data_IF_612922712287
#
_entry.id   IF_612922712287
#
_cell.length_a   1.000
_cell.length_b   1.000
_cell.length_c   1.000
_cell.angle_alpha   90.00
_cell.angle_beta   90.00
_cell.angle_gamma   90.00
#
_symmetry.space_group_name_H-M   'P 1'
#
loop_
_entity.id
_entity.type
_entity.pdbx_description
1 polymer ?
#
# COMPACT_ATOMS: atom_id res chain seq x y z
N UNK A 1 -11.03 -13.60 -13.92
CA UNK A 1 -12.32 -14.61 -14.08
C UNK A 1 -13.45 -14.74 -12.73
N UNK A 2 -14.10 -13.82 -12.79
CA UNK A 2 -15.03 -13.16 -11.31
C UNK A 2 -16.25 -14.37 -10.90
N UNK A 3 -16.18 -14.86 -9.72
CA UNK A 3 -16.70 -15.78 -9.34
C UNK A 3 -18.31 -15.45 -8.95
N UNK A 4 -18.92 -15.41 -10.13
CA UNK A 4 -20.23 -15.34 -9.82
C UNK A 4 -20.74 -16.01 -8.65
N UNK A 5 -21.41 -15.85 -7.47
CA UNK A 5 -21.82 -16.55 -6.37
C UNK A 5 -23.39 -16.08 -6.86
N UNK A 6 -24.73 -16.51 -7.12
CA UNK A 6 -25.92 -16.95 -6.97
C UNK A 6 -26.56 -17.26 -5.69
N UNK A 7 -26.53 -16.59 -5.01
CA UNK A 7 -27.46 -16.68 -3.71
C UNK A 7 -28.52 -17.20 -3.41
N UNK A 8 -28.96 -18.03 -3.09
CA UNK A 8 -30.89 -18.22 -3.28
C UNK A 8 -31.63 -17.56 -2.35
N UNK A 9 -33.07 -17.33 -2.88
CA UNK A 9 -33.89 -15.82 -2.26
C UNK A 9 -33.54 -15.98 -0.83
N UNK A 10 -33.29 -14.84 -0.62
CA UNK A 10 -32.95 -14.15 0.63
C UNK A 10 -34.03 -13.52 1.45
N UNK A 11 -34.45 -14.35 2.95
CA UNK A 11 -35.32 -13.87 3.54
C UNK A 11 -35.21 -11.99 3.65
N UNK A 12 -36.19 -11.87 4.47
CA UNK A 12 -35.98 -10.37 4.96
C UNK A 12 -34.87 -9.62 5.83
N UNK A 13 -34.23 -10.40 6.55
CA UNK A 13 -33.40 -10.60 7.62
C UNK A 13 -31.77 -10.51 6.55
N UNK A 14 -31.95 -11.17 5.62
CA UNK A 14 -30.59 -11.40 5.00
C UNK A 14 -30.33 -10.09 4.01
N UNK A 15 -31.48 -9.23 3.34
CA UNK A 15 -31.75 -8.30 2.61
C UNK A 15 -31.08 -7.04 3.65
N UNK A 16 -31.83 -7.42 4.92
CA UNK A 16 -31.31 -5.98 6.14
C UNK A 16 -29.40 -6.18 6.07
N UNK A 17 -28.98 -7.22 6.43
CA UNK A 17 -27.59 -7.20 6.44
C UNK A 17 -27.09 -6.93 5.30
N UNK A 18 -27.38 -7.00 3.78
CA UNK A 18 -26.74 -6.68 2.41
C UNK A 18 -26.92 -4.88 2.70
N UNK A 19 -27.70 -4.28 3.08
CA UNK A 19 -28.29 -2.93 3.02
C UNK A 19 -26.87 -2.22 4.46
N UNK A 20 -26.76 -2.95 5.32
CA UNK A 20 -26.19 -2.21 6.00
C UNK A 20 -24.22 -2.82 5.67
N UNK A 21 -23.94 -3.65 4.97
CA UNK A 21 -22.43 -3.93 4.54
C UNK A 21 -22.18 -2.96 3.10
N UNK A 22 -23.61 -2.96 2.30
CA UNK A 22 -23.41 -2.07 1.49
C UNK A 22 -23.14 -0.69 2.02
N UNK A 23 -23.93 -0.30 2.87
CA UNK A 23 -23.74 1.71 3.61
C UNK A 23 -21.69 1.65 4.05
N UNK A 24 -22.23 0.55 4.76
CA UNK A 24 -20.51 0.46 5.27
C UNK A 24 -19.06 0.61 4.38
N UNK A 25 -20.09 -0.57 3.35
CA UNK A 25 -18.90 -1.16 1.81
C UNK A 25 -18.40 0.81 1.33
N UNK A 26 -19.92 1.56 0.82
CA UNK A 26 -19.43 3.21 0.53
C UNK A 26 -18.90 3.71 0.86
N UNK A 27 -19.12 3.47 2.37
CA UNK A 27 -18.25 4.55 3.48
C UNK A 27 -17.42 4.00 3.17
N UNK A 28 -16.81 3.02 3.35
CA UNK A 28 -14.87 2.56 3.28
C UNK A 28 -14.47 3.12 1.91
N UNK A 29 -15.05 2.64 1.10
CA UNK A 29 -14.76 2.62 -0.59
C UNK A 29 -14.67 3.88 -0.97
N UNK A 30 -15.38 4.88 -0.44
CA UNK A 30 -15.35 6.13 -1.20
C UNK A 30 -15.07 7.58 -0.57
N UNK A 31 -13.94 7.13 0.69
CA UNK A 31 -13.39 8.06 1.72
C UNK A 31 -12.41 8.85 1.00
N UNK A 32 -12.06 9.88 1.02
CA UNK A 32 -11.40 10.68 0.67
C UNK A 32 -9.68 9.84 1.06
N UNK A 33 -8.67 10.31 -0.01
CA UNK A 33 -7.27 9.57 0.79
C UNK A 33 -6.56 10.54 2.46
N UNK A 34 -7.27 11.53 2.47
CA UNK A 34 -7.02 12.42 3.74
C UNK A 34 -7.93 11.49 5.32
N UNK A 35 -9.12 11.22 4.11
CA UNK A 35 -9.82 10.56 5.13
C UNK A 35 -9.57 9.04 5.85
N UNK A 36 -8.93 8.54 4.79
CA UNK A 36 -8.18 6.96 5.17
C UNK A 36 -6.87 7.12 6.07
N UNK A 37 -6.06 8.19 5.57
CA UNK A 37 -4.72 9.07 6.51
C UNK A 37 -5.13 9.15 8.07
N UNK A 38 -6.54 9.87 8.22
CA UNK A 38 -6.64 10.23 9.42
C UNK A 38 -7.38 9.05 10.31
N UNK A 39 -7.89 7.83 9.71
CA UNK A 39 -7.98 6.39 10.09
C UNK A 39 -6.75 6.02 10.62
N UNK A 40 -5.49 6.64 11.19
CA UNK A 40 -4.57 6.34 11.56
C UNK A 40 -4.50 7.34 12.85
N UNK A 41 -5.28 8.60 13.22
CA UNK A 41 -5.08 9.63 14.16
C UNK A 41 -6.29 9.30 14.91
N UNK A 42 -5.65 8.95 16.26
CA UNK A 42 -6.56 8.73 17.28
C UNK A 42 -8.47 9.45 17.06
N UNK A 43 -8.10 11.17 16.99
CA UNK A 43 -9.57 11.88 16.92
C UNK A 43 -10.15 11.74 16.03
N UNK A 44 -9.75 11.48 15.07
CA UNK A 44 -10.57 11.12 13.85
C UNK A 44 -11.56 9.99 13.80
N UNK A 45 -10.88 8.04 14.47
CA UNK A 45 -11.55 7.01 15.07
C UNK A 45 -12.40 7.25 16.05
N UNK A 46 -12.18 8.03 17.20
CA UNK A 46 -12.78 8.50 18.04
C UNK A 46 -14.39 8.99 17.58
N UNK A 47 -14.68 9.94 16.61
CA UNK A 47 -15.93 10.38 16.24
C UNK A 47 -16.23 9.72 14.62
N UNK A 48 -15.78 8.96 14.64
CA UNK A 48 -16.40 7.57 13.39
C UNK A 48 -17.37 6.96 14.27
N UNK A 49 -16.60 6.26 14.92
CA UNK A 49 -16.92 5.72 16.25
C UNK A 49 -18.18 6.02 17.01
N UNK A 50 -18.17 7.36 17.55
CA UNK A 50 -19.67 8.11 18.30
C UNK A 50 -20.92 8.09 17.71
N UNK A 51 -20.21 8.59 15.79
CA UNK A 51 -21.43 8.81 14.82
C UNK A 51 -21.88 7.00 14.43
N UNK A 52 -21.12 6.38 14.42
CA UNK A 52 -21.54 4.92 14.19
C UNK A 52 -22.29 4.25 15.16
N UNK A 53 -22.12 4.12 16.16
CA UNK A 53 -23.23 4.09 17.81
C UNK A 53 -23.73 4.38 17.31
N UNK A 54 -24.09 6.30 17.47
CA UNK A 54 -25.26 6.70 17.51
C UNK A 54 -26.46 6.56 16.54
N UNK A 55 -25.37 6.20 15.12
CA UNK A 55 -26.72 5.49 14.03
C UNK A 55 -27.47 4.46 14.55
N UNK A 56 -26.09 3.42 14.85
CA UNK A 56 -26.82 2.14 15.11
C UNK A 56 -27.87 1.96 16.40
N UNK A 57 -27.70 2.68 17.34
CA UNK A 57 -28.28 3.08 18.56
C UNK A 57 -30.39 4.02 18.48
N UNK A 58 -30.07 4.90 16.97
CA UNK A 58 -30.83 5.35 16.73
C UNK A 58 -31.81 4.77 15.76
N UNK A 59 -31.71 3.95 15.38
CA UNK A 59 -32.09 3.44 13.78
C UNK A 59 -32.73 1.86 14.07
N UNK A 60 -32.49 1.21 14.71
CA UNK A 60 -32.20 -0.17 14.61
C UNK A 60 -32.95 -0.47 15.83
N UNK A 61 -33.53 -1.64 15.52
CA UNK A 61 -34.37 -2.33 16.78
C UNK A 61 -33.63 -3.46 17.77
N UNK A 62 -33.66 -3.75 18.59
CA UNK A 62 -33.15 -4.59 19.55
C UNK A 62 -32.83 -6.14 18.55
N UNK A 63 -33.63 -6.73 17.68
CA UNK A 63 -33.68 -8.29 17.26
C UNK A 63 -32.73 -8.17 16.20
N UNK A 64 -32.50 -6.20 15.20
CA UNK A 64 -31.81 -5.95 14.53
C UNK A 64 -30.19 -6.03 15.16
N UNK A 65 -29.98 -5.25 16.25
CA UNK A 65 -28.70 -5.37 16.52
C UNK A 65 -28.12 -6.66 17.16
N UNK A 66 -29.17 -7.59 17.74
CA UNK A 66 -28.73 -8.97 18.07
C UNK A 66 -28.03 -9.95 17.10
N UNK A 67 -29.00 -9.74 15.80
CA UNK A 67 -28.62 -10.38 14.50
C UNK A 67 -27.13 -10.11 13.75
N UNK A 68 -27.05 -8.37 14.07
CA UNK A 68 -25.88 -7.67 13.71
C UNK A 68 -24.37 -8.49 14.56
N UNK A 69 -25.11 -8.60 15.86
CA UNK A 69 -23.64 -9.18 16.81
C UNK A 69 -23.24 -10.16 15.70
N UNK A 70 -24.62 -11.19 16.48
CA UNK A 70 -23.97 -12.74 15.65
C UNK A 70 -23.67 -12.72 14.57
N UNK A 71 -24.21 -12.10 13.31
CA UNK A 71 -23.14 -12.13 12.25
C UNK A 71 -22.02 -11.75 12.14
N UNK A 72 -21.47 -10.66 13.16
CA UNK A 72 -19.90 -10.37 13.34
C UNK A 72 -18.96 -11.19 14.05
N UNK A 73 -19.78 -12.39 14.69
CA UNK A 73 -19.11 -12.86 15.51
C UNK A 73 -18.96 -14.96 14.72
N UNK A 74 -19.57 -14.67 14.14
CA UNK A 74 -20.43 -16.23 13.35
C UNK A 74 -20.73 -16.62 11.79
N UNK A 75 -20.70 -15.18 11.38
CA UNK A 75 -20.91 -14.64 9.89
C UNK A 75 -22.51 -15.26 9.47
N UNK A 76 -23.23 -15.19 8.00
CA UNK A 76 -24.68 -16.00 7.72
C UNK A 76 -24.66 -17.11 7.81
N UNK A 77 -24.97 -17.39 9.79
CA UNK A 77 -25.79 -18.64 9.54
C UNK A 77 -26.79 -19.34 8.34
N UNK A 78 -26.82 -19.87 6.78
CA UNK A 78 -27.70 -20.38 6.43
C UNK A 78 -28.19 -21.24 6.75
N UNK A 79 -29.46 -21.61 7.62
CA UNK A 79 -30.95 -22.39 8.23
C UNK A 79 -31.79 -21.78 7.05
N UNK A 80 -31.67 -22.71 6.43
CA UNK A 80 -32.72 -22.99 5.23
C UNK A 80 -33.40 -24.06 5.81
N UNK A 81 -34.66 -23.60 6.58
CA UNK A 81 -35.68 -24.09 7.02
C UNK A 81 -36.61 -23.29 7.55
N UNK A 82 -37.90 -22.54 6.86
CA UNK A 82 -39.06 -22.30 6.87
C UNK A 82 -39.33 -20.71 8.61
N UNK A 83 -39.99 -19.98 8.10
CA UNK A 83 -40.29 -19.14 8.75
C UNK A 83 -41.15 -19.15 10.48
N UNK A 84 -40.44 -20.11 10.96
CA UNK A 84 -40.84 -20.39 12.38
C UNK A 84 -39.95 -21.50 13.10
N UNK A 85 -39.02 -20.96 13.38
CA UNK A 85 -38.33 -21.34 14.56
C UNK A 85 -36.85 -20.54 15.59
N UNK A 86 -37.06 -19.48 15.46
CA UNK A 86 -35.61 -18.92 16.06
C UNK A 86 -35.23 -19.97 17.88
N UNK A 87 -34.03 -20.20 16.79
CA UNK A 87 -32.99 -21.38 17.26
C UNK A 87 -31.85 -21.59 16.66
N UNK A 88 -30.82 -21.65 16.91
CA UNK A 88 -29.86 -21.40 18.33
C UNK A 88 -29.11 -20.71 18.47
N UNK A 89 -29.37 -19.90 19.50
CA UNK A 89 -28.66 -19.81 20.46
C UNK A 89 -29.30 -19.55 21.87
N UNK A 90 -28.94 -20.74 22.86
CA UNK A 90 -29.46 -20.85 23.84
C UNK A 90 -30.79 -20.16 24.43
N UNK A 91 -31.43 -20.75 24.30
CA UNK A 91 -32.95 -19.89 24.72
C UNK A 91 -33.17 -19.26 26.19
N UNK A 92 -32.68 -20.08 27.46
CA UNK A 92 -32.30 -19.87 28.10
C UNK A 92 -31.18 -18.35 28.62
N UNK A 93 -30.07 -18.69 27.93
CA UNK A 93 -29.35 -17.33 28.09
C UNK A 93 -29.87 -16.07 27.37
N UNK A 94 -30.82 -16.21 26.35
CA UNK A 94 -31.84 -15.36 25.96
C UNK A 94 -32.91 -14.33 26.96
N UNK A 95 -33.79 -15.56 27.61
CA UNK A 95 -34.26 -14.97 28.56
C UNK A 95 -33.56 -14.50 29.88
N UNK A 96 -32.85 -14.06 29.66
CA UNK A 96 -31.34 -13.39 30.80
C UNK A 96 -30.66 -12.31 30.16
N UNK A 97 -30.43 -12.49 28.76
CA UNK A 97 -30.30 -11.68 28.34
C UNK A 97 -30.80 -10.29 28.28
N UNK A 98 -31.46 -9.74 29.30
CA UNK A 98 -32.62 -8.05 29.20
C UNK A 98 -31.65 -6.85 28.39
N UNK A 99 -32.02 -7.77 26.71
CA UNK A 99 -31.46 -6.45 25.95
C UNK A 99 -32.37 -4.94 26.20
N UNK A 100 -33.16 -4.54 26.81
CA UNK A 100 -33.67 -3.64 27.25
C UNK A 100 -32.85 -2.85 28.34
N UNK A 101 -31.82 -3.45 29.01
CA UNK A 101 -30.56 -3.14 29.40
C UNK A 101 -29.68 -2.50 28.92
N UNK A 102 -29.96 -0.75 28.54
CA UNK A 102 -28.85 0.22 27.82
C UNK A 102 -27.32 0.00 27.97
N UNK A 103 -26.81 -0.86 29.09
CA UNK A 103 -25.86 -1.21 29.04
C UNK A 103 -25.46 -2.27 27.96
N UNK A 104 -26.17 -3.10 28.29
CA UNK A 104 -26.15 -4.52 27.13
C UNK A 104 -26.06 -4.01 25.48
N UNK A 105 -27.34 -3.21 25.25
CA UNK A 105 -27.32 -2.77 24.04
C UNK A 105 -25.95 -2.07 23.66
N UNK A 106 -25.49 -1.58 24.60
CA UNK A 106 -24.91 -0.37 24.01
C UNK A 106 -23.67 -1.09 23.94
N UNK A 107 -22.88 -2.16 24.45
CA UNK A 107 -21.57 -3.11 24.16
C UNK A 107 -21.70 -3.67 22.92
N UNK A 108 -23.09 -4.21 22.44
CA UNK A 108 -23.28 -4.78 21.58
C UNK A 108 -23.18 -3.76 19.86
N UNK A 109 -23.43 -2.53 20.07
CA UNK A 109 -23.09 -1.54 19.76
C UNK A 109 -21.62 -1.17 19.01
N UNK A 110 -20.82 -1.27 20.20
CA UNK A 110 -19.48 -1.16 20.41
C UNK A 110 -18.83 -2.17 19.94
N UNK A 111 -19.33 -3.43 20.26
CA UNK A 111 -18.86 -4.21 18.76
C UNK A 111 -18.96 -4.42 17.98
N UNK A 112 -19.99 -4.53 17.04
CA UNK A 112 -20.33 -3.99 16.08
C UNK A 112 -19.78 -3.16 15.28
N UNK A 113 -19.72 -1.75 15.55
CA UNK A 113 -18.45 -0.44 15.25
C UNK A 113 -16.73 -0.82 15.35
N UNK A 114 -16.87 -1.97 16.36
CA UNK A 114 -14.92 -2.66 16.25
C UNK A 114 -15.09 -3.41 15.06
N UNK A 115 -16.24 -4.08 14.66
CA UNK A 115 -15.50 -4.98 13.20
C UNK A 115 -15.80 -3.94 12.15
N UNK A 116 -16.36 -2.84 12.07
CA UNK A 116 -16.67 -2.19 10.42
C UNK A 116 -15.22 -0.72 10.74
N UNK A 117 -14.89 -0.74 12.01
CA UNK A 117 -13.60 0.19 11.83
C UNK A 117 -12.22 -0.55 11.57
N UNK A 118 -12.28 -2.17 12.47
CA UNK A 118 -10.78 -2.68 11.39
C UNK A 118 -10.98 -3.32 10.11
N UNK A 119 -12.39 -2.92 9.42
CA UNK A 119 -12.39 -3.55 7.80
C UNK A 119 -11.85 -2.06 7.17
N UNK A 120 -12.25 -1.10 7.76
CA UNK A 120 -11.61 0.09 6.98
C UNK A 120 -10.05 0.69 7.44
N UNK A 121 -9.54 0.21 8.70
CA UNK A 121 -8.09 0.35 8.80
C UNK A 121 -7.69 -0.78 8.01
N UNK A 122 -8.14 -2.16 7.61
CA UNK A 122 -7.41 -2.87 6.79
C UNK A 122 -7.50 -2.68 5.56
N UNK A 123 -8.48 -2.27 5.21
CA UNK A 123 -8.64 -1.80 3.71
C UNK A 123 -7.57 -0.47 3.54
N UNK A 124 -7.58 0.45 4.15
CA UNK A 124 -6.86 1.83 4.40
C UNK A 124 -5.16 1.23 4.04
N UNK A 125 -5.10 0.16 4.94
CA UNK A 125 -3.38 -0.25 4.99
C UNK A 125 -2.70 -0.71 3.54
N UNK A 126 -3.75 -1.61 2.74
CA UNK A 126 -3.71 -2.05 1.50
C UNK A 126 -3.86 -1.16 0.78
N UNK A 127 -4.92 0.10 0.06
CA UNK A 127 -4.59 1.02 -0.65
C UNK A 127 -3.83 1.96 -0.78
N UNK A 128 -2.87 2.12 0.77
CA UNK A 128 -1.61 2.89 1.13
C UNK A 128 -0.70 2.53 0.28
N UNK A 129 -0.98 1.45 0.84
CA UNK A 129 0.81 0.67 0.24
C UNK A 129 0.45 0.48 -1.40
N UNK A 130 -0.38 0.31 -1.69
CA UNK A 130 -0.71 0.11 -3.38
C UNK A 130 -0.23 1.33 -3.87
N UNK A 131 -1.16 2.49 -3.26
CA UNK A 131 -0.74 3.90 -3.71
C UNK A 131 -0.90 4.28 -5.38
N UNK A 132 -2.51 3.78 -5.45
CA UNK A 132 -2.68 4.02 -6.99
C UNK A 132 -3.04 5.24 -7.00
N UNK A 133 -3.24 6.08 -8.35
CA UNK A 133 -3.16 7.75 -8.72
C UNK A 133 -3.58 7.24 -9.78
N UNK A 134 -4.58 8.29 -10.47
CA UNK A 134 -5.16 8.34 -11.77
C UNK A 134 -4.32 9.39 -12.45
N UNK A 135 -3.98 9.38 -13.74
CA UNK A 135 -3.27 10.18 -14.26
C UNK A 135 -3.85 10.79 -15.67
N UNK A 136 -4.06 12.22 -15.80
CA UNK A 136 -4.63 12.76 -17.18
C UNK A 136 -4.24 13.83 -17.57
N UNK A 137 -4.30 14.37 -18.90
CA UNK A 137 -3.92 15.51 -19.44
C UNK A 137 -5.21 16.45 -19.42
N UNK A 138 -4.68 17.27 -18.33
CA UNK A 138 -5.31 18.53 -18.87
C UNK A 138 -5.61 18.87 -20.16
N UNK A 139 -6.89 19.92 -19.96
CA UNK A 139 -7.39 20.59 -21.36
C UNK A 139 -5.99 21.43 -22.05
N UNK A 140 -4.99 21.66 -21.27
CA UNK A 140 -3.24 22.39 -21.60
C UNK A 140 -2.59 21.09 -22.16
N UNK A 141 -3.10 20.29 -22.08
CA UNK A 141 -2.37 19.08 -22.19
C UNK A 141 -1.07 18.66 -20.98
N UNK A 142 -1.14 19.21 -20.26
CA UNK A 142 -0.01 19.43 -18.73
C UNK A 142 -0.86 18.00 -18.28
N UNK A 143 0.64 17.45 -17.70
CA UNK A 143 0.24 15.79 -16.93
C UNK A 143 -0.20 16.06 -15.48
N UNK A 144 -1.86 15.91 -14.97
CA UNK A 144 -1.95 15.60 -13.61
C UNK A 144 -2.22 14.12 -13.36
N UNK A 145 -2.19 14.36 -11.98
CA UNK A 145 -1.74 13.17 -10.88
C UNK A 145 -3.02 13.64 -9.62
N UNK A 146 -3.99 12.76 -10.00
CA UNK A 146 -4.79 12.80 -8.92
C UNK A 146 -5.04 11.62 -7.80
N UNK A 147 -5.15 11.35 -7.07
CA UNK A 147 -5.32 9.73 -6.06
C UNK A 147 -6.46 9.37 -6.54
N UNK A 148 -6.14 8.18 -5.94
CA UNK A 148 -7.13 7.02 -6.85
C UNK A 148 -8.94 7.20 -6.04
N UNK A 149 -8.37 7.60 -4.71
CA UNK A 149 -9.86 7.56 -4.25
C UNK A 149 -10.55 9.34 -3.94
N UNK A 150 -9.70 10.36 -5.21
CA UNK A 150 -10.14 11.64 -5.24
C UNK A 150 -10.40 11.44 -6.41
N UNK A 151 -11.02 10.17 -7.23
CA UNK A 151 -11.83 10.17 -9.23
C UNK A 151 -12.92 11.10 -9.11
N UNK A 152 -13.46 11.46 -8.33
CA UNK A 152 -14.55 12.24 -8.10
C UNK A 152 -14.60 13.85 -8.88
N UNK A 153 -13.33 14.07 -8.32
CA UNK A 153 -12.59 15.45 -8.46
C UNK A 153 -11.55 15.39 -9.84
N UNK A 154 -11.64 14.29 -9.97
CA UNK A 154 -11.45 14.34 -12.33
C UNK A 154 -12.67 15.01 -13.12
N UNK A 155 -12.54 16.07 -13.76
CA UNK A 155 -13.91 16.35 -14.43
C UNK A 155 -14.21 15.10 -15.48
N UNK A 156 -15.78 14.84 -15.71
CA UNK A 156 -16.26 13.67 -16.57
C UNK A 156 -15.93 13.25 -18.00
N UNK A 157 -15.45 14.23 -18.77
CA UNK A 157 -15.32 14.44 -19.89
C UNK A 157 -13.39 14.05 -19.86
N UNK A 158 -12.87 14.28 -19.36
CA UNK A 158 -11.32 13.55 -19.27
C UNK A 158 -11.19 11.93 -18.39
N UNK A 159 -12.33 11.71 -17.77
CA UNK A 159 -12.33 10.28 -17.15
C UNK A 159 -12.09 9.02 -18.46
N UNK A 160 -12.08 9.12 -19.23
CA UNK A 160 -11.84 8.22 -20.39
C UNK A 160 -10.92 8.03 -20.80
N UNK A 161 -9.68 8.90 -21.10
CA UNK A 161 -8.71 9.46 -20.94
C UNK A 161 -7.75 9.35 -19.45
N UNK A 162 -8.22 8.38 -18.54
CA UNK A 162 -7.40 8.56 -17.81
C UNK A 162 -6.73 6.95 -17.62
N UNK A 163 -5.54 7.14 -17.18
CA UNK A 163 -4.34 6.13 -17.19
C UNK A 163 -4.40 6.11 -15.19
N UNK A 164 -4.22 4.83 -14.68
CA UNK A 164 -4.00 4.29 -13.42
C UNK A 164 -2.62 4.05 -13.18
N UNK A 165 -1.99 5.47 -12.52
CA UNK A 165 -0.15 5.26 -12.33
C UNK A 165 -0.25 4.71 -10.53
N UNK A 166 0.81 4.02 -10.19
CA UNK A 166 1.19 4.24 -9.05
C UNK A 166 2.49 4.09 -8.83
N UNK A 167 2.47 4.41 -7.55
CA UNK A 167 3.51 5.35 -6.83
C UNK A 167 3.90 5.13 -5.13
N UNK A 168 4.20 3.86 -5.48
CA UNK A 168 4.54 3.30 -3.73
C UNK A 168 6.26 3.31 -3.77
N UNK A 169 6.53 3.01 -2.67
CA UNK A 169 7.91 2.67 -1.85
C UNK A 169 9.23 1.91 -3.46
N UNK A 170 8.41 0.86 -3.84
CA UNK A 170 8.80 -0.21 -4.87
C UNK A 170 9.01 0.62 -6.28
N UNK A 171 7.71 1.31 -6.91
CA UNK A 171 7.78 2.27 -8.14
C UNK A 171 8.99 3.49 -7.64
N UNK A 172 8.68 4.17 -6.82
CA UNK A 172 9.58 5.42 -6.66
C UNK A 172 11.40 4.91 -6.29
N UNK A 173 11.43 3.62 -5.96
CA UNK A 173 13.24 2.52 -5.80
C UNK A 173 13.01 2.90 -7.73
N UNK A 174 12.31 1.68 -8.44
CA UNK A 174 12.54 1.17 -9.78
C UNK A 174 12.62 2.52 -10.35
N UNK A 175 12.33 3.64 -10.71
CA UNK A 175 11.66 4.64 -11.37
C UNK A 175 13.40 5.68 -11.02
N UNK A 176 14.00 5.13 -10.12
CA UNK A 176 14.92 6.25 -9.47
C UNK A 176 16.00 6.06 -10.88
N UNK A 177 16.19 5.32 -11.77
CA UNK A 177 17.18 5.12 -12.83
C UNK A 177 15.68 4.95 -13.92
N UNK A 178 15.82 6.03 -14.68
CA UNK A 178 15.85 6.54 -16.23
C UNK A 178 16.76 6.12 -17.14
N UNK A 179 16.16 5.46 -18.31
CA UNK A 179 16.79 4.98 -19.56
C UNK A 179 16.22 5.40 -20.68
N UNK A 180 16.54 5.92 -21.61
CA UNK A 180 16.85 6.54 -22.77
C UNK A 180 17.27 6.06 -24.17
N UNK A 181 16.52 5.06 -24.99
CA UNK A 181 17.42 4.91 -25.95
C UNK A 181 17.81 5.49 -27.21
N UNK A 182 18.97 5.64 -27.93
CA UNK A 182 19.69 6.97 -28.40
C UNK A 182 19.27 6.50 -29.68
N UNK A 183 18.87 7.45 -30.40
CA UNK A 183 18.27 7.58 -31.68
C UNK A 183 19.14 8.82 -32.98
N UNK A 184 19.20 8.05 -33.76
CA UNK A 184 19.51 8.98 -34.75
C UNK A 184 18.53 8.99 -36.03
N UNK A 185 18.81 9.75 -37.16
CA UNK A 185 18.08 9.70 -38.62
C UNK A 185 18.62 8.52 -39.03
N UNK A 186 18.00 8.20 -39.85
CA UNK A 186 18.56 7.21 -41.43
C UNK A 186 18.97 8.37 -42.57
N UNK A 187 19.47 8.17 -43.30
CA UNK A 187 19.45 8.46 -45.01
C UNK A 187 18.35 9.35 -44.88
N UNK A 188 17.33 8.26 -44.80
CA UNK A 188 15.32 8.44 -45.72
C UNK A 188 14.80 9.41 -44.24
N UNK A 189 15.79 10.06 -43.20
CA UNK A 189 15.33 10.48 -42.60
C UNK A 189 14.36 9.82 -41.11
N UNK A 190 14.16 8.57 -41.49
CA UNK A 190 13.53 7.68 -40.15
C UNK A 190 14.85 7.61 -38.97
N UNK A 191 13.69 7.84 -37.60
CA UNK A 191 14.80 7.58 -36.22
C UNK A 191 14.74 5.86 -36.06
N UNK A 192 15.92 5.27 -35.91
CA UNK A 192 16.62 4.20 -35.57
C UNK A 192 17.66 4.18 -34.67
N UNK A 193 17.69 3.13 -33.74
CA UNK A 193 17.98 3.30 -32.70
C UNK A 193 19.59 2.93 -32.88
N UNK A 194 20.54 3.32 -32.11
CA UNK A 194 22.23 3.06 -32.34
C UNK A 194 22.76 2.81 -31.40
N UNK A 195 22.50 1.02 -30.58
CA UNK A 195 22.44 0.34 -30.04
C UNK A 195 23.38 0.76 -28.66
N UNK A 196 22.55 2.39 -28.36
CA UNK A 196 23.28 2.84 -27.39
C UNK A 196 21.96 2.99 -26.56
N UNK A 197 22.25 3.20 -25.18
CA UNK A 197 20.41 3.59 -24.24
C UNK A 197 21.78 4.67 -23.23
N UNK A 198 20.89 5.74 -23.14
CA UNK A 198 21.78 7.05 -22.14
C UNK A 198 20.91 6.98 -20.61
N UNK A 199 21.50 6.62 -20.02
CA UNK A 199 20.95 6.56 -18.36
C UNK A 199 21.25 6.98 -17.83
N UNK A 200 20.09 7.79 -16.71
CA UNK A 200 20.28 8.77 -15.57
C UNK A 200 19.38 8.37 -14.37
N UNK A 201 19.59 9.21 -13.12
CA UNK A 201 18.80 8.64 -11.99
C UNK A 201 19.03 9.99 -11.28
N UNK A 202 17.72 9.79 -10.09
CA UNK A 202 18.06 10.71 -9.21
C UNK A 202 18.10 10.01 -7.81
N UNK A 203 19.44 8.78 -7.70
CA UNK A 203 19.74 8.00 -6.34
C UNK A 203 19.98 9.39 -4.98
N UNK A 204 20.62 9.76 -5.34
CA UNK A 204 21.50 10.90 -4.90
C UNK A 204 20.17 12.14 -4.30
N UNK A 205 19.11 11.75 -4.74
CA UNK A 205 17.76 12.64 -4.37
C UNK A 205 16.70 12.00 -3.29
N UNK A 206 17.33 10.61 -3.48
CA UNK A 206 16.26 9.84 -2.25
C UNK A 206 16.32 9.64 -1.24
N UNK A 207 15.21 9.57 -0.52
CA UNK A 207 15.14 9.75 1.15
C UNK A 207 15.77 10.90 1.82
N UNK A 208 15.98 11.80 0.87
CA UNK A 208 16.23 13.34 1.41
C UNK A 208 14.73 13.96 2.13
N UNK A 209 14.18 14.79 2.72
CA UNK A 209 13.81 15.71 3.28
C UNK A 209 13.68 16.81 1.77
N UNK A 210 12.51 17.26 1.64
CA UNK A 210 12.01 18.50 0.61
C UNK A 210 12.59 19.58 1.54
N UNK A 211 13.62 20.45 1.29
CA UNK A 211 13.49 21.48 2.46
C UNK A 211 13.11 22.39 1.27
N UNK A 212 12.73 23.73 1.74
CA UNK A 212 12.43 24.85 1.44
C UNK A 212 13.13 25.86 0.43
N UNK A 213 14.49 25.15 1.12
CA UNK A 213 15.62 26.20 0.26
C UNK A 213 16.98 24.85 -0.26
N UNK A 214 17.13 25.14 -1.40
CA UNK A 214 18.11 24.41 -1.98
C UNK A 214 19.31 23.89 -1.65
N UNK A 215 19.65 22.63 -2.22
CA UNK A 215 21.35 22.34 -2.27
C UNK A 215 21.90 22.39 -1.50
N UNK A 216 22.05 21.75 -0.35
CA UNK A 216 23.10 20.89 0.26
C UNK A 216 23.20 20.25 1.32
N UNK A 217 21.86 20.54 2.34
CA UNK A 217 21.81 19.91 3.99
C UNK A 217 20.01 19.40 3.73
N UNK A 218 19.50 19.07 3.29
CA UNK A 218 18.58 18.05 3.45
C UNK A 218 18.61 16.98 4.80
N UNK A 219 17.81 16.55 5.68
CA UNK A 219 17.44 15.81 6.41
C UNK A 219 17.20 14.03 5.56
N UNK A 220 17.63 13.44 6.69
CA UNK A 220 17.11 12.23 5.91
C UNK A 220 16.11 12.01 6.65
N UNK A 221 14.71 11.53 5.66
CA UNK A 221 13.52 11.07 6.39
C UNK A 221 13.64 10.05 6.97
N UNK A 222 12.62 9.47 7.90
CA UNK A 222 12.01 8.82 8.96
C UNK A 222 11.76 8.15 7.98
N UNK A 223 11.80 6.63 8.24
CA UNK A 223 10.67 5.58 7.96
C UNK A 223 9.66 5.43 8.12
N UNK A 224 9.17 6.15 8.83
CA UNK A 224 7.23 6.43 9.12
C UNK A 224 6.82 7.00 8.22
N UNK A 225 7.72 8.05 7.25
CA UNK A 225 7.57 8.73 6.39
C UNK A 225 6.91 8.02 4.73
N UNK A 226 7.37 6.66 4.46
CA UNK A 226 6.78 5.85 3.52
C UNK A 226 5.82 5.86 3.61
N UNK A 227 5.22 6.04 2.48
CA UNK A 227 3.84 6.28 1.91
C UNK A 227 3.05 4.23 2.24
N UNK A 228 2.01 4.23 2.90
CA UNK A 228 1.45 3.24 3.58
C UNK A 228 1.89 2.69 4.92
N UNK A 229 3.18 3.05 5.58
CA UNK A 229 3.53 2.85 6.50
C UNK A 229 3.02 3.01 8.03
N UNK A 230 2.35 4.49 8.30
CA UNK A 230 1.74 4.57 9.14
C UNK A 230 0.04 3.54 9.25
N UNK A 231 -0.53 3.11 8.09
CA UNK A 231 -1.12 2.57 8.42
C UNK A 231 -0.99 1.28 8.62
N UNK A 232 0.13 0.80 8.12
CA UNK A 232 0.88 -0.51 8.58
C UNK A 232 0.98 -0.57 9.96
N UNK A 233 1.57 0.36 10.54
CA UNK A 233 2.28 0.80 12.27
C UNK A 233 0.60 0.78 12.87
N UNK A 234 -0.53 1.34 12.58
CA UNK A 234 -1.91 1.39 13.37
C UNK A 234 -2.22 0.08 12.87
N UNK A 235 -2.50 -1.35 12.27
CA UNK A 235 -2.71 -2.30 11.75
C UNK A 235 -2.15 -2.92 12.89
N UNK A 236 -1.09 -3.05 13.79
CA UNK A 236 -0.83 -3.34 14.77
C UNK A 236 -1.43 -3.30 16.53
N UNK A 237 -2.54 -2.17 16.23
CA UNK A 237 -3.02 -1.78 17.35
C UNK A 237 -4.00 -3.05 16.76
N UNK A 238 -4.17 -3.91 18.41
CA UNK A 238 -5.45 -4.90 18.17
C UNK A 238 -6.06 -4.88 19.57
N UNK A 239 -5.81 -4.04 20.79
CA UNK A 239 -6.47 -4.17 22.14
C UNK A 239 -7.02 -2.90 21.64
N UNK A 240 -8.59 -3.53 21.37
CA UNK A 240 -9.70 -2.05 21.73
C UNK A 240 -10.12 -1.54 22.70
N UNK A 241 -9.92 -0.23 22.94
CA UNK A 241 -10.28 0.76 23.99
C UNK A 241 -11.96 0.65 23.83
N UNK A 242 -12.26 0.16 24.89
CA UNK A 242 -14.52 0.57 24.73
C UNK A 242 -14.84 1.56 24.92
N UNK A 243 -13.88 2.69 25.60
CA UNK A 243 -14.45 4.19 26.53
C UNK A 243 -14.38 4.53 25.30
N UNK A 244 -13.10 4.73 24.97
CA UNK A 244 -12.46 5.65 23.56
C UNK A 244 -12.74 5.34 22.21
N UNK A 245 -13.53 4.09 22.10
CA UNK A 245 -14.01 3.28 20.90
C UNK A 245 -12.56 3.04 20.04
N UNK A 246 -11.82 2.64 20.10
CA UNK A 246 -10.30 3.02 19.31
C UNK A 246 -9.55 1.74 19.84
N UNK A 247 -8.92 1.13 18.84
CA UNK A 247 -7.42 0.38 18.43
C UNK A 247 -6.21 1.38 19.27
N UNK A 248 -6.10 1.17 20.12
CA UNK A 248 -4.95 2.26 20.55
C UNK A 248 -3.50 1.52 21.25
N UNK A 249 -4.05 0.08 22.06
CA UNK A 249 -3.23 -0.95 22.04
C UNK A 249 -2.88 -1.84 21.72
N UNK A 250 -1.11 -2.46 21.55
CA UNK A 250 -0.99 -3.72 21.28
C UNK A 250 -1.23 -4.76 22.10
N UNK A 251 -1.73 -6.10 21.78
CA UNK A 251 -1.66 -7.65 22.63
C UNK A 251 -0.13 -7.58 22.48
N UNK A 252 -0.19 -8.89 23.34
CA UNK A 252 1.50 -9.09 24.03
C UNK A 252 1.78 -9.77 22.50
N UNK A 253 1.05 -10.65 22.24
CA UNK A 253 1.21 -11.07 20.71
C UNK A 253 1.52 -10.26 19.66
N UNK A 254 0.64 -9.12 19.27
CA UNK A 254 0.68 -8.04 18.17
C UNK A 254 2.23 -7.16 18.84
N UNK A 255 2.57 -7.07 20.26
CA UNK A 255 4.00 -6.45 20.34
C UNK A 255 5.27 -7.12 19.74
N UNK A 256 4.82 -8.42 19.96
CA UNK A 256 5.85 -9.13 19.89
C UNK A 256 6.28 -9.50 18.48
N UNK A 257 4.85 -9.61 17.41
CA UNK A 257 5.06 -9.46 15.86
C UNK A 257 5.91 -8.13 15.47
N UNK A 258 5.38 -6.47 15.99
CA UNK A 258 5.39 -5.45 15.64
C UNK A 258 7.44 -5.26 16.29
N UNK A 259 7.77 -5.37 16.92
CA UNK A 259 9.08 -5.83 17.43
C UNK A 259 10.25 -6.91 16.71
N UNK A 260 9.78 -7.79 16.38
CA UNK A 260 9.61 -8.35 14.94
C UNK A 260 10.05 -8.13 13.55
N UNK A 261 8.99 -7.45 12.80
CA UNK A 261 8.89 -6.40 12.11
C UNK A 261 10.06 -5.34 11.78
N UNK A 262 10.13 -4.31 13.10
CA UNK A 262 10.86 -3.24 13.46
C UNK A 262 12.35 -3.74 13.29
N UNK A 263 12.72 -5.11 14.09
CA UNK A 263 14.26 -5.55 13.85
C UNK A 263 14.26 -5.68 11.64
N UNK A 264 13.33 -6.04 11.43
CA UNK A 264 13.58 -6.59 9.83
C UNK A 264 13.74 -4.94 9.26
N UNK A 265 12.88 -4.28 9.42
CA UNK A 265 12.80 -3.12 8.77
C UNK A 265 13.97 -2.36 8.95
N UNK A 266 14.81 -2.07 10.34
CA UNK A 266 15.51 -1.54 10.77
C UNK A 266 17.03 -1.78 10.05
N UNK A 267 17.14 -3.33 10.15
CA UNK A 267 18.18 -4.01 9.31
C UNK A 267 18.33 -3.91 8.01
N UNK A 268 16.94 -3.41 7.20
CA UNK A 268 16.96 -3.73 5.72
C UNK A 268 16.90 -1.90 5.26
N UNK A 269 16.22 -1.42 5.91
CA UNK A 269 16.60 0.24 5.51
C UNK A 269 17.69 1.30 5.99
N UNK A 270 18.07 0.56 6.96
CA UNK A 270 19.91 1.12 7.43
C UNK A 270 20.92 0.68 6.66
N UNK A 271 21.13 -0.72 6.50
CA UNK A 271 21.74 -1.01 6.32
C UNK A 271 22.66 -1.93 8.02
N UNK A 272 22.27 -1.22 9.02
CA UNK A 272 23.07 -1.83 10.06
C UNK A 272 22.23 -3.14 10.98
N UNK A 273 23.85 -3.79 11.13
CA UNK A 273 23.02 -5.44 12.06
C UNK A 273 22.88 -5.20 12.99
N UNK A 274 23.29 -3.82 13.52
CA UNK A 274 23.19 -4.36 15.52
C UNK A 274 22.30 -3.38 15.60
N UNK A 275 20.77 -3.83 15.95
CA UNK A 275 19.87 -3.11 16.38
C UNK A 275 19.72 -2.46 17.22
N UNK A 276 19.28 -1.10 17.74
CA UNK A 276 19.40 -0.22 19.16
C UNK A 276 18.54 -1.37 20.14
N UNK A 277 18.73 -0.67 20.99
CA UNK A 277 18.05 -1.27 22.56
C UNK A 277 16.74 -0.56 22.49
N UNK A 278 16.54 1.12 21.92
CA UNK A 278 15.90 2.04 22.49
C UNK A 278 14.88 1.97 20.99
N UNK A 279 15.25 1.04 20.27
CA UNK A 279 14.12 0.92 19.04
C UNK A 279 13.09 0.36 18.94
N UNK A 280 11.78 2.11 19.48
CA UNK A 280 10.15 1.10 19.93
C UNK A 280 9.29 1.99 18.35
N UNK A 281 9.43 2.46 17.55
CA UNK A 281 8.81 2.28 16.87
C UNK A 281 9.54 2.25 15.18
N UNK A 282 8.54 2.40 13.60
CA UNK A 282 8.88 2.75 12.64
C UNK A 282 9.86 4.45 12.29
N UNK A 283 9.29 5.32 13.75
CA UNK A 283 9.37 6.96 13.34
C UNK A 283 11.06 6.91 14.14
N UNK A 284 11.88 5.62 15.02
CA UNK A 284 12.82 5.96 15.30
C UNK A 284 13.99 4.98 14.25
N UNK A 285 13.88 4.86 13.44
CA UNK A 285 14.16 3.88 11.89
C UNK A 285 14.41 5.28 11.27
N UNK A 286 15.59 5.97 10.98
CA UNK A 286 16.11 6.88 9.76
C UNK A 286 16.78 5.88 8.60
N UNK A 287 15.78 6.31 7.55
CA UNK A 287 16.40 6.05 5.95
C UNK A 287 17.84 6.04 5.82
N UNK A 288 18.14 5.25 4.84
CA UNK A 288 19.79 5.25 4.39
C UNK A 288 19.94 7.17 3.66
N UNK A 289 20.51 7.91 3.72
CA UNK A 289 21.11 8.93 3.37
C UNK A 289 21.65 8.96 2.20
N UNK A 290 21.32 8.50 0.99
CA UNK A 290 22.03 8.87 -0.10
C UNK A 290 22.98 9.68 -0.51
N UNK A 291 22.26 11.20 -0.11
CA UNK A 291 22.77 12.18 -0.30
C UNK A 291 23.82 12.37 0.27
N UNK A 292 24.30 11.49 1.45
CA UNK A 292 25.05 11.84 2.40
C UNK A 292 26.49 10.66 1.69
N UNK A 293 26.24 9.58 1.07
CA UNK A 293 27.05 9.45 0.32
C UNK A 293 28.49 9.66 -0.57
N UNK A 294 29.50 9.43 -0.68
CA UNK A 294 30.92 10.47 -1.30
C UNK A 294 30.41 10.33 -2.46
N UNK A 295 29.54 9.34 -3.43
CA UNK A 295 29.13 9.51 -4.57
C UNK A 295 28.48 10.28 -4.87
N UNK A 296 27.96 11.28 -3.91
CA UNK A 296 26.89 12.02 -4.53
C UNK A 296 26.89 13.39 -4.67
N UNK A 297 28.52 13.61 -3.88
CA UNK A 297 29.28 14.96 -4.48
C UNK A 297 28.48 15.68 -5.48
N UNK A 298 28.68 16.71 -5.77
CA UNK A 298 28.65 17.85 -7.12
C UNK A 298 28.87 17.55 -8.39
N UNK A 299 30.16 17.39 -8.09
CA UNK A 299 30.83 16.77 -9.61
C UNK A 299 31.22 14.82 -9.67
N UNK A 300 30.24 14.19 -8.87
CA UNK A 300 30.45 12.92 -9.17
C UNK A 300 29.90 12.19 -10.54
N UNK A 301 29.99 11.63 -11.21
CA UNK A 301 29.26 10.12 -12.05
C UNK A 301 28.47 9.87 -11.85
N UNK A 302 27.93 9.81 -10.61
CA UNK A 302 26.75 9.10 -10.19
C UNK A 302 25.61 10.35 -10.41
N UNK A 303 25.71 11.98 -10.37
CA UNK A 303 24.84 12.58 -11.07
C UNK A 303 24.93 13.02 -12.71
N UNK A 304 25.72 12.36 -13.13
CA UNK A 304 25.92 12.22 -15.05
C UNK A 304 24.44 11.30 -15.38
N UNK A 305 24.41 12.03 -16.75
CA UNK A 305 23.58 11.09 -18.03
C UNK A 305 24.70 10.54 -18.29
N UNK A 306 25.08 9.30 -18.23
CA UNK A 306 25.94 8.24 -18.80
C UNK A 306 25.21 7.06 -20.10
N UNK A 307 26.32 7.44 -21.26
CA UNK A 307 25.99 6.71 -22.34
C UNK A 307 26.58 5.41 -22.34
N UNK A 308 25.93 4.41 -22.62
CA UNK A 308 25.89 2.74 -22.37
C UNK A 308 25.60 2.31 -24.02
N UNK A 309 26.76 1.15 -23.96
CA UNK A 309 26.36 0.14 -25.18
C UNK A 309 24.79 -0.95 -24.83
N UNK A 310 24.35 -1.18 -25.63
CA UNK A 310 23.44 -2.42 -25.55
C UNK A 310 24.12 -3.67 -24.99
N UNK A 311 24.59 -4.20 -25.39
CA UNK A 311 25.57 -5.07 -25.06
C UNK A 311 26.29 -4.95 -23.79
N UNK A 312 26.38 -3.93 -23.34
CA UNK A 312 27.14 -4.27 -21.68
C UNK A 312 26.69 -4.95 -21.10
N UNK A 313 27.28 -5.96 -20.48
CA UNK A 313 27.02 -7.07 -19.82
C UNK A 313 26.46 -6.55 -18.30
N UNK A 314 26.65 -4.84 -17.74
CA UNK A 314 26.27 -4.91 -16.25
C UNK A 314 25.00 -3.53 -16.54
N UNK A 315 25.16 -3.33 -17.89
CA UNK A 315 23.53 -2.59 -18.66
C UNK A 315 22.61 -3.76 -18.81
N UNK A 316 22.77 -5.00 -19.07
CA UNK A 316 22.08 -6.23 -19.52
C UNK A 316 21.49 -6.74 -17.65
N UNK A 317 22.52 -7.00 -16.75
CA UNK A 317 22.24 -7.39 -15.88
C UNK A 317 21.40 -6.22 -14.99
N UNK A 318 21.30 -5.03 -15.10
CA UNK A 318 20.74 -3.87 -14.60
C UNK A 318 19.01 -3.90 -14.71
N UNK A 319 18.88 -4.54 -16.66
CA UNK A 319 17.39 -4.88 -16.76
C UNK A 319 17.00 -6.05 -16.30
N UNK A 320 18.20 -6.87 -16.69
CA UNK A 320 17.30 -8.12 -15.44
C UNK A 320 16.84 -7.62 -14.32
N UNK A 321 17.97 -7.34 -12.94
CA UNK A 321 17.06 -7.00 -12.26
C UNK A 321 16.18 -6.26 -12.05
N UNK A 322 15.80 -4.91 -12.26
CA UNK A 322 14.41 -4.28 -13.14
C UNK A 322 13.43 -5.08 -13.07
N UNK A 323 13.58 -5.69 -13.96
CA UNK A 323 12.12 -6.50 -14.52
C UNK A 323 12.12 -7.63 -13.78
N UNK A 324 12.95 -7.96 -12.86
CA UNK A 324 12.92 -9.51 -11.94
C UNK A 324 12.30 -8.54 -10.63
N UNK A 325 12.76 -7.30 -10.22
CA UNK A 325 12.40 -6.48 -9.15
C UNK A 325 10.58 -6.05 -9.54
N UNK A 326 9.80 -5.34 -10.32
CA UNK A 326 8.75 -5.43 -10.61
C UNK A 326 8.69 -6.76 -11.25
N UNK A 327 8.55 -7.45 -11.69
CA UNK A 327 7.74 -9.24 -11.42
C UNK A 327 7.34 -9.42 -10.03
N UNK A 328 8.27 -10.08 -9.41
CA UNK A 328 8.31 -10.40 -7.81
C UNK A 328 7.15 -9.18 -7.18
N UNK A 329 7.29 -8.06 -7.54
CA UNK A 329 6.72 -6.59 -6.57
C UNK A 329 4.94 -7.13 -7.01
N UNK A 330 4.68 -7.38 -8.51
CA UNK A 330 3.45 -7.40 -9.23
C UNK A 330 2.91 -8.92 -8.43
N UNK A 331 3.60 -10.07 -8.32
CA UNK A 331 2.98 -11.15 -7.15
C UNK A 331 2.53 -10.67 -6.31
N UNK A 332 3.19 -10.14 -4.91
CA UNK A 332 2.90 -9.73 -3.69
C UNK A 332 1.68 -8.89 -3.50
N UNK A 333 1.56 -8.07 -4.74
CA UNK A 333 0.02 -7.36 -4.90
C UNK A 333 -0.99 -8.29 -5.29
N UNK A 334 -0.62 -9.29 -6.15
CA UNK A 334 -1.49 -10.18 -6.46
C UNK A 334 -2.59 -10.45 -4.99
N UNK A 335 -1.61 -10.89 -3.78
CA UNK A 335 -1.94 -10.91 -2.56
C UNK A 335 -2.49 -10.06 -2.20
N UNK A 336 -2.77 -9.03 -2.06
CA UNK A 336 -3.39 -7.82 -1.81
C UNK A 336 -4.90 -7.99 -2.50
N UNK A 337 -5.10 -8.27 -3.99
CA UNK A 337 -6.42 -8.30 -4.37
C UNK A 337 -7.06 -9.43 -3.88
N UNK A 338 -6.55 -10.69 -3.35
CA UNK A 338 -6.97 -11.59 -3.03
C UNK A 338 -7.21 -11.79 -1.45
N UNK A 339 -6.53 -10.52 -0.71
CA UNK A 339 -7.22 -10.35 0.51
C UNK A 339 -8.51 -9.73 0.11
N UNK A 340 -8.39 -8.32 -0.79
CA UNK A 340 -9.73 -7.13 -1.26
C UNK A 340 -10.86 -8.58 -1.03
N UNK A 341 -10.71 -9.24 -1.86
CA UNK A 341 -11.68 -10.68 -2.48
C UNK A 341 -12.20 -11.09 -1.06
N UNK A 342 -11.23 -11.36 -0.43
CA UNK A 342 -11.72 -12.19 1.16
C UNK A 342 -12.66 -11.13 1.95
N UNK A 343 -12.60 -9.73 1.65
CA UNK A 343 -13.33 -8.53 2.54
C UNK A 343 -14.61 -8.57 2.07
N UNK A 344 -14.57 -8.19 0.47
CA UNK A 344 -15.74 -8.14 0.01
C UNK A 344 -16.20 -8.86 -1.64
N UNK A 345 -17.37 -8.58 -1.96
CA UNK A 345 -17.70 -9.16 -3.30
C UNK A 345 -18.55 -8.63 -3.67
N UNK A 346 -18.80 -8.67 -4.95
CA UNK A 346 -20.00 -8.23 -6.13
C UNK A 346 -21.47 -8.56 -5.99
N UNK A 347 -22.62 -8.27 -5.18
CA UNK A 347 -23.87 -8.34 -5.24
C UNK A 347 -24.30 -7.55 -6.34
N UNK A 348 -25.26 -8.13 -7.01
CA UNK A 348 -26.38 -7.44 -8.53
C UNK A 348 -27.31 -7.04 -7.52
N UNK A 349 -27.84 -5.65 -7.27
CA UNK A 349 -28.97 -5.49 -6.68
C UNK A 349 -30.73 -6.11 -7.62
N UNK A 350 -30.90 -7.05 -7.05
CA UNK A 350 -32.74 -7.57 -7.51
C UNK A 350 -33.55 -6.51 -8.14
N UNK A 351 -33.88 -5.46 -7.54
CA UNK A 351 -34.28 -4.48 -7.98
C UNK A 351 -33.77 -3.44 -9.03
N UNK A 352 -32.50 -2.82 -8.73
CA UNK A 352 -32.07 -1.75 -9.85
C UNK A 352 -31.03 -2.52 -10.99
N UNK A 353 -31.15 -3.95 -10.65
CA UNK A 353 -29.73 -4.33 -11.77
C UNK A 353 -28.69 -4.26 -11.78
N UNK A 354 -28.34 -3.27 -10.86
CA UNK A 354 -26.99 -2.48 -10.73
C UNK A 354 -25.98 -3.30 -9.62
N UNK A 355 -24.88 -3.42 -10.15
CA UNK A 355 -23.68 -4.30 -9.74
C UNK A 355 -23.18 -3.43 -8.76
N UNK A 356 -23.21 -3.98 -6.95
CA UNK A 356 -22.55 -3.11 -5.89
C UNK A 356 -21.62 -4.37 -5.17
N UNK A 357 -20.39 -3.58 -4.51
CA UNK A 357 -20.11 -3.99 -3.64
C UNK A 357 -20.11 -3.65 -2.34
N UNK A 358 -20.28 -5.14 -1.97
CA UNK A 358 -20.67 -5.43 -0.38
C UNK A 358 -19.59 -5.97 0.52
N UNK A 359 -19.29 -5.84 1.76
CA UNK A 359 -18.34 -6.45 2.49
C UNK A 359 -19.32 -7.90 2.51
N UNK A 360 -17.81 -9.13 2.34
CA UNK A 360 -18.43 -10.51 2.51
C UNK A 360 -19.40 -10.76 3.57
N UNK A 361 -20.26 -11.52 3.17
CA UNK A 361 -21.26 -11.88 4.64
C UNK A 361 -21.36 -12.77 5.72
N UNK A 362 -20.21 -13.87 4.86
CA UNK A 362 -19.13 -14.38 5.66
C UNK A 362 -18.57 -14.27 6.76
N UNK A 363 -17.81 -12.78 6.56
CA UNK A 363 -16.65 -11.94 7.01
C UNK A 363 -17.32 -12.27 8.47
N UNK A 364 -16.03 -12.50 9.41
CA UNK A 364 -16.13 -12.51 10.78
C UNK A 364 -15.38 -12.08 11.44
N UNK A 365 -14.89 -11.45 12.81
CA UNK A 365 -14.26 -10.91 13.32
C UNK A 365 -12.60 -11.96 13.60
N UNK A 366 -13.23 -13.36 13.64
CA UNK A 366 -12.11 -14.73 13.50
C UNK A 366 -11.26 -14.07 12.12
N UNK A 367 -12.15 -14.54 10.97
CA UNK A 367 -11.44 -13.96 9.66
C UNK A 367 -10.49 -12.97 9.31
N UNK A 368 -11.46 -11.86 10.01
CA UNK A 368 -11.41 -10.36 9.88
C UNK A 368 -9.70 -10.03 10.53
N UNK A 369 -9.40 -10.93 11.45
CA UNK A 369 -8.21 -11.21 12.89
C UNK A 369 -7.12 -11.42 11.84
N UNK A 370 -7.47 -12.64 11.20
CA UNK A 370 -6.53 -13.37 10.01
C UNK A 370 -6.49 -12.54 9.05
N UNK A 371 -6.86 -11.90 8.52
CA UNK A 371 -6.79 -11.58 7.23
C UNK A 371 -5.31 -10.48 7.65
N UNK A 372 -6.14 -9.33 8.67
CA UNK A 372 -4.73 -8.27 9.86
C UNK A 372 -3.11 -9.03 9.51
N UNK A 373 -3.43 -10.04 10.36
CA UNK A 373 -1.93 -10.52 10.49
C UNK A 373 -1.43 -11.25 9.02
N UNK A 374 -2.58 -11.47 8.34
CA UNK A 374 -1.77 -11.64 6.64
C UNK A 374 -1.07 -10.80 5.91
N UNK A 375 -2.03 -9.32 6.26
CA UNK A 375 -1.89 -7.97 5.93
C UNK A 375 -0.13 -7.19 5.87
N UNK A 376 -0.37 -7.49 7.41
CA UNK A 376 0.70 -7.42 8.12
C UNK A 376 2.24 -7.86 7.45
N UNK A 377 2.09 -9.24 7.42
CA UNK A 377 3.18 -9.90 6.97
C UNK A 377 3.88 -9.40 5.07
N UNK A 378 2.36 -9.66 4.64
CA UNK A 378 2.15 -9.41 3.38
C UNK A 378 2.64 -7.75 2.63
N UNK A 379 2.75 -7.16 3.56
CA UNK A 379 2.86 -5.46 3.49
C UNK A 379 4.40 -5.76 3.65
N UNK A 380 4.42 -5.85 5.28
CA UNK A 380 6.46 -6.20 5.70
C UNK A 380 7.44 -6.48 4.22
N UNK A 381 6.89 -7.49 3.37
CA UNK A 381 7.34 -8.64 2.51
C UNK A 381 7.67 -7.93 1.59
N UNK A 382 6.59 -7.00 1.13
CA UNK A 382 6.25 -5.95 0.02
C UNK A 382 7.56 -4.83 -0.08
N UNK A 383 7.74 -4.09 1.30
CA UNK A 383 8.67 -3.30 2.01
C UNK A 383 9.83 -3.61 1.84
N UNK A 384 10.43 -4.88 2.70
CA UNK A 384 11.34 -5.14 2.85
C UNK A 384 12.17 -6.05 1.60
N UNK A 385 11.26 -6.75 0.24
CA UNK A 385 11.92 -7.12 -1.11
C UNK A 385 12.08 -6.23 -1.75
N UNK A 386 11.25 -5.09 -1.72
CA UNK A 386 11.36 -3.72 -2.88
C UNK A 386 13.03 -3.22 -2.43
N UNK A 387 13.06 -2.95 -0.96
CA UNK A 387 14.51 -2.09 -0.44
C UNK A 387 15.66 -2.97 -0.99
N UNK A 388 15.93 -4.18 -0.93
CA UNK A 388 16.54 -4.99 -0.61
C UNK A 388 16.87 -5.36 -2.61
N UNK A 389 15.73 -5.59 -3.35
CA UNK A 389 15.84 -5.27 -4.64
C UNK A 389 16.18 -3.87 -5.12
N UNK A 390 16.24 -2.83 -4.60
CA UNK A 390 16.57 -1.72 -4.95
C UNK A 390 18.40 -1.64 -4.73
N UNK A 391 18.58 -2.10 -3.62
CA UNK A 391 20.19 -2.55 -3.01
C UNK A 391 20.63 -3.19 -4.20
N UNK A 392 20.23 -3.92 -4.58
CA UNK A 392 21.09 -5.03 -5.92
C UNK A 392 21.06 -3.92 -6.90
N UNK A 393 19.98 -3.06 -7.01
CA UNK A 393 19.89 -2.99 -8.31
C UNK A 393 20.94 -1.68 -8.28
N UNK A 394 21.12 -1.10 -6.72
CA UNK A 394 22.17 -0.07 -7.36
C UNK A 394 23.51 -0.19 -7.19
N UNK A 395 24.04 -1.29 -6.36
CA UNK A 395 25.07 -2.66 -6.78
C UNK A 395 25.47 -2.57 -8.14
N UNK A 396 24.59 -2.96 -8.84
CA UNK A 396 24.81 -3.47 -10.27
C UNK A 396 24.73 -1.79 -10.86
N UNK A 397 24.33 -0.89 -11.06
CA UNK A 397 24.57 0.28 -11.76
C UNK A 397 25.86 0.92 -10.85
N UNK A 398 26.22 0.95 -9.35
CA UNK A 398 27.32 1.17 -9.31
C UNK A 398 28.72 0.49 -10.02
N UNK A 399 28.67 -0.73 -10.38
CA UNK A 399 29.86 -1.67 -11.24
C UNK A 399 29.43 -1.57 -12.45
N UNK A 400 28.26 -0.53 -13.50
CA UNK A 400 28.34 -0.08 -14.89
C UNK A 400 29.19 1.32 -14.58
N UNK A 401 28.87 2.31 -13.69
CA UNK A 401 29.90 3.33 -13.52
C UNK A 401 31.34 2.86 -13.36
N UNK A 402 31.60 1.98 -12.53
CA UNK A 402 32.90 1.58 -12.38
C UNK A 402 33.79 1.22 -14.19
N UNK A 403 33.13 0.09 -14.64
CA UNK A 403 32.96 -0.23 -15.99
C UNK A 403 33.50 0.89 -17.01
N UNK A 404 32.74 2.06 -16.67
CA UNK A 404 33.04 2.82 -17.78
C UNK A 404 33.68 3.92 -17.58
N UNK A 405 34.15 4.19 -16.09
CA UNK A 405 35.60 4.87 -15.62
C UNK A 405 36.53 4.05 -16.55
N UNK A 406 36.71 2.73 -15.76
CA UNK A 406 37.62 1.56 -16.25
C UNK A 406 38.04 2.01 -17.86
N UNK A 407 37.00 1.93 -18.45
CA UNK A 407 37.05 1.74 -19.82
C UNK A 407 37.59 3.43 -20.92
N UNK A 408 37.03 4.21 -20.07
CA UNK A 408 37.88 5.47 -20.27
C UNK A 408 39.26 6.11 -19.76
N UNK A 409 39.82 5.34 -18.83
CA UNK A 409 41.06 5.18 -18.45
C UNK A 409 41.68 4.80 -19.47
N UNK A 410 41.29 3.61 -19.65
CA UNK A 410 42.17 2.75 -20.68
C UNK A 410 42.25 3.04 -21.72
N UNK A 411 41.06 3.59 -22.53
CA UNK A 411 41.55 4.77 -24.02
C UNK A 411 42.39 5.85 -23.69
N UNK A 412 42.25 6.45 -22.47
CA UNK A 412 43.10 7.66 -22.46
C UNK A 412 44.66 7.14 -22.43
N UNK A 413 45.10 6.23 -21.89
CA UNK A 413 46.47 5.16 -21.55
C UNK A 413 46.70 4.76 -22.99
N UNK A 414 45.81 4.32 -23.63
CA UNK A 414 45.72 3.88 -25.32
C UNK A 414 46.62 5.64 -26.06
N UNK A 415 45.65 6.29 -26.16
CA UNK A 415 45.91 7.50 -27.01
C UNK A 415 47.63 8.21 -26.16
N UNK A 416 48.00 8.24 -24.96
CA UNK A 416 49.08 8.66 -24.71
C UNK A 416 50.12 7.74 -25.09
N UNK A 417 50.25 6.77 -25.06
CA UNK A 417 51.20 5.41 -25.61
C UNK A 417 50.86 5.80 -27.15
N UNK A 418 49.91 5.97 -27.76
CA UNK A 418 50.68 5.87 -29.18
C UNK A 418 50.85 7.30 -29.60
N UNK A 419 50.48 8.49 -28.70
CA UNK A 419 51.56 9.83 -28.74
C UNK A 419 52.70 9.93 -28.22
N UNK A 420 53.31 8.67 -27.22
CA UNK A 420 54.47 8.82 -26.84
C UNK A 420 55.42 8.19 -28.20
N UNK A 421 55.14 6.75 -28.49
CA UNK A 421 55.77 6.17 -29.89
C UNK A 421 55.67 7.00 -30.93
N UNK A 422 54.75 7.70 -31.38
CA UNK A 422 54.90 9.23 -32.46
C UNK A 422 56.08 9.56 -32.25
N UNK A 423 56.62 10.40 -31.36
CA UNK A 423 57.60 11.38 -30.42
C UNK A 423 58.76 10.20 -30.93
N UNK A 424 58.65 9.47 -30.77
CA UNK A 424 60.35 8.51 -30.66
C UNK A 424 60.68 7.98 -31.99
N UNK A 425 59.88 8.40 -33.15
CA UNK A 425 60.59 8.38 -34.58
C UNK A 425 60.43 10.04 -34.72
#
# INVERSE_FOLDING_TARGET
MGNTNTIPKQGKKSKFLGIMDSIATKYILNQDFQDLVNLSKKEYCDKLLILTSDIFRKNFTQNDIVYLDQRTKEGITVNSLTSSEIAFMNKDTMNKLDVQNKIVKNRMCIGISKFYIKIAHLYASLIMTLNPTYQYRDSNGALRSVPFMNKKFIPSNLRSNMKLKKVNLCSRRINSILFEPEKTRDICGNMIETGYTNISNDICYLNREPGLNSKNNGETRKLIDEIGLSELNRLYYDVFDYDKGIYNDMSDESKKEYRESLKIFYKTFTGNKDVPSNLKSFSDITLKGFHKHKSCNDNSIMNEKIKVKNDNKYFILLGNALNKSVRETNKIRDSFISILDEIFIEQVDNVTKNKEVIIHPNLTMEKLDKLVSLTRREIGKLYVKCERDFMNILNIYEALLEDRIRKNIDMRIKRIKELTDKKLI
#
